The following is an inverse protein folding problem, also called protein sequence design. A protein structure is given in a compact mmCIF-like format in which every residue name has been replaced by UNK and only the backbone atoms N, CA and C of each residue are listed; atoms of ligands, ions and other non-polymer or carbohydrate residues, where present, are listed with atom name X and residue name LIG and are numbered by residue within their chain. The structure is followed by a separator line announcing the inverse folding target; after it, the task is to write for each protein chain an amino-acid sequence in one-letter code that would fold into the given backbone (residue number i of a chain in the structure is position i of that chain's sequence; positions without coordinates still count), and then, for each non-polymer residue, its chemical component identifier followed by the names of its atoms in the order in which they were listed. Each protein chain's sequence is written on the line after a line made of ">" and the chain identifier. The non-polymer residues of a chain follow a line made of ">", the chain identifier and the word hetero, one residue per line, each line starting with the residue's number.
data_IF_361856187782
#
_entry.id   IF_361856187782
#
_cell.length_a   1.000
_cell.length_b   1.000
_cell.length_c   1.000
_cell.angle_alpha   90.00
_cell.angle_beta   90.00
_cell.angle_gamma   90.00
#
_symmetry.space_group_name_H-M   'P 1'
#
loop_
_entity.id
_entity.type
_entity.pdbx_description
1 polymer ?
#
# COMPACT_ATOMS: atom_id res chain seq x y z
N UNK A 1 -9.41 -20.69 -15.63
CA UNK A 1 -8.93 -19.65 -14.60
C UNK A 1 -7.71 -20.21 -13.71
N UNK A 2 -6.20 -19.55 -13.29
CA UNK A 2 -5.60 -20.11 -13.13
C UNK A 2 -5.17 -19.95 -11.48
N UNK A 3 -5.00 -21.49 -11.18
CA UNK A 3 -5.33 -22.02 -9.87
C UNK A 3 -4.33 -20.95 -8.77
N UNK A 4 -4.60 -20.49 -7.98
CA UNK A 4 -3.65 -20.11 -7.14
C UNK A 4 -2.61 -20.73 -6.12
N UNK A 5 -1.51 -20.44 -6.27
CA UNK A 5 -0.88 -21.43 -5.76
C UNK A 5 -0.48 -20.51 -4.51
N UNK A 6 -1.07 -21.27 -3.19
CA UNK A 6 -0.58 -21.03 -2.03
C UNK A 6 0.69 -21.75 -1.71
N UNK A 7 2.08 -21.04 -0.62
CA UNK A 7 2.74 -21.30 -0.31
C UNK A 7 2.60 -21.83 1.04
N UNK A 8 2.53 -20.97 1.79
CA UNK A 8 2.12 -21.58 3.34
C UNK A 8 0.66 -21.37 3.52
N UNK A 9 0.36 -22.03 4.08
CA UNK A 9 -1.46 -21.91 4.66
C UNK A 9 -1.50 -21.95 5.90
N UNK A 10 -1.84 -21.42 6.98
CA UNK A 10 -2.22 -21.71 8.21
C UNK A 10 -3.76 -21.90 8.23
N UNK A 11 -4.18 -22.34 8.94
CA UNK A 11 -5.55 -22.68 9.39
C UNK A 11 -6.42 -22.41 10.88
N UNK A 12 -6.87 -21.81 11.45
CA UNK A 12 -7.37 -21.89 12.83
C UNK A 12 -7.78 -23.12 13.40
N UNK A 13 -7.47 -23.22 14.60
CA UNK A 13 -8.17 -24.99 15.11
C UNK A 13 -9.48 -25.26 14.47
N UNK A 14 -10.54 -24.56 14.49
CA UNK A 14 -11.71 -25.13 13.77
C UNK A 14 -12.05 -25.54 12.93
N UNK A 15 -10.55 -25.73 12.02
CA UNK A 15 -11.25 -26.21 10.09
C UNK A 15 -10.71 -27.72 10.31
N UNK A 16 -11.46 -27.86 9.45
CA UNK A 16 -11.37 -29.55 9.63
C UNK A 16 -10.17 -29.76 8.28
N UNK A 17 -9.09 -30.08 8.28
CA UNK A 17 -8.20 -30.40 7.50
C UNK A 17 -8.68 -31.41 6.23
N UNK A 18 -8.15 -32.70 6.83
CA UNK A 18 -9.28 -33.64 6.00
C UNK A 18 -10.06 -33.48 4.80
N UNK A 19 -11.38 -32.16 5.14
CA UNK A 19 -11.83 -32.06 3.99
C UNK A 19 -11.04 -31.33 2.88
N UNK A 20 -10.61 -30.29 3.38
CA UNK A 20 -9.53 -29.24 1.92
C UNK A 20 -8.67 -30.09 1.81
N UNK A 21 -8.23 -30.89 2.35
CA UNK A 21 -6.65 -32.04 1.34
C UNK A 21 -8.01 -32.64 0.26
N UNK A 22 -9.01 -33.05 0.36
CA UNK A 22 -9.93 -33.36 -0.87
C UNK A 22 -9.99 -33.10 -1.68
N UNK A 23 -11.40 -31.82 -1.50
CA UNK A 23 -11.79 -31.07 -2.50
C UNK A 23 -11.68 -29.37 -2.33
N UNK A 24 -10.55 -28.88 -1.39
CA UNK A 24 -10.03 -27.29 -1.36
C UNK A 24 -10.97 -26.84 -0.76
N UNK A 25 -12.43 -27.68 0.46
CA UNK A 25 -13.14 -26.67 0.84
C UNK A 25 -12.73 -26.82 2.12
N UNK A 26 -12.95 -25.27 2.65
CA UNK A 26 -12.81 -25.05 4.38
C UNK A 26 -13.78 -25.82 4.95
N UNK A 27 -13.85 -26.59 6.09
CA UNK A 27 -15.24 -26.62 6.56
C UNK A 27 -14.91 -26.50 7.96
N UNK A 28 -15.28 -25.77 8.95
CA UNK A 28 -15.02 -25.31 10.40
C UNK A 28 -16.72 -25.33 11.27
N UNK A 29 -16.47 -24.87 12.49
CA UNK A 29 -17.33 -24.40 13.34
C UNK A 29 -16.80 -23.35 14.09
N UNK A 30 -17.53 -21.66 13.44
CA UNK A 30 -16.70 -20.73 14.10
C UNK A 30 -16.56 -20.82 15.47
N UNK A 31 -15.51 -20.20 16.18
CA UNK A 31 -15.52 -19.35 17.52
C UNK A 31 -16.98 -17.87 17.36
N UNK A 32 -16.95 -18.17 18.23
CA UNK A 32 -18.13 -16.14 19.17
C UNK A 32 -17.06 -15.11 18.57
N UNK A 33 -17.78 -14.26 17.51
CA UNK A 33 -17.11 -12.97 17.40
C UNK A 33 -16.17 -13.28 16.60
N UNK A 34 -15.32 -12.01 16.24
CA UNK A 34 -14.00 -11.92 14.85
C UNK A 34 -12.77 -12.95 15.68
N UNK A 35 -12.54 -13.61 14.47
CA UNK A 35 -11.33 -14.57 14.12
C UNK A 35 -10.90 -14.63 12.99
N UNK A 36 -9.00 -15.20 12.93
CA UNK A 36 -8.65 -15.15 11.93
C UNK A 36 -9.11 -16.59 11.57
N UNK A 37 -9.82 -16.77 10.33
CA UNK A 37 -9.96 -18.74 9.88
C UNK A 37 -8.59 -19.28 9.38
N UNK A 38 -8.12 -18.16 8.72
CA UNK A 38 -6.99 -18.68 7.73
C UNK A 38 -6.00 -17.54 7.31
N UNK A 39 -4.84 -17.81 7.11
CA UNK A 39 -3.51 -17.03 6.62
C UNK A 39 -2.74 -17.88 5.82
N UNK A 40 -2.57 -16.84 4.82
CA UNK A 40 -1.36 -17.90 4.08
C UNK A 40 -0.59 -16.77 3.33
N UNK A 41 0.17 -17.05 2.13
CA UNK A 41 1.26 -16.87 1.70
C UNK A 41 1.48 -16.91 -0.05
N UNK A 42 1.51 -16.11 -0.34
CA UNK A 42 1.91 -16.06 -2.13
C UNK A 42 3.65 -15.74 -2.98
N UNK A 43 4.18 -16.40 -3.18
CA UNK A 43 5.56 -15.87 -4.10
C UNK A 43 5.05 -15.70 -5.48
N UNK A 44 3.69 -14.69 -5.70
CA UNK A 44 3.93 -14.09 -7.05
C UNK A 44 4.63 -12.77 -7.13
N UNK A 45 4.81 -12.50 -8.55
CA UNK A 45 5.81 -11.44 -8.73
C UNK A 45 4.88 -10.58 -9.08
N UNK A 46 4.47 -9.50 -7.97
CA UNK A 46 2.83 -8.53 -8.41
C UNK A 46 4.26 -7.27 -8.66
N UNK A 47 3.81 -7.02 -9.76
CA UNK A 47 3.96 -5.25 -10.25
C UNK A 47 3.53 -4.33 -9.27
N UNK A 48 4.49 -3.22 -8.84
CA UNK A 48 3.89 -2.52 -8.08
C UNK A 48 2.05 -1.70 -8.03
N UNK A 49 1.46 -1.74 -7.25
CA UNK A 49 0.28 -1.71 -7.53
C UNK A 49 0.16 0.47 -7.41
N UNK A 50 0.88 1.04 -6.97
CA UNK A 50 1.07 2.53 -6.86
C UNK A 50 2.86 2.84 -7.01
N UNK A 51 3.30 2.99 -8.18
CA UNK A 51 4.26 3.43 -8.32
C UNK A 51 5.24 4.33 -8.35
N UNK A 52 6.10 5.12 -7.90
CA UNK A 52 6.27 6.21 -7.41
C UNK A 52 7.83 6.58 -7.65
N UNK A 53 7.56 6.95 -8.95
CA UNK A 53 9.56 7.84 -9.42
C UNK A 53 9.50 9.14 -9.12
N UNK A 54 10.87 9.14 -8.75
CA UNK A 54 11.09 10.77 -7.89
C UNK A 54 12.55 11.04 -8.60
N UNK A 55 12.83 12.26 -9.26
CA UNK A 55 13.76 12.81 -9.54
C UNK A 55 13.98 14.03 -8.65
N UNK A 56 15.08 13.97 -8.10
CA UNK A 56 15.86 15.26 -7.23
C UNK A 56 16.93 15.93 -7.99
N UNK A 57 16.96 17.01 -8.14
CA UNK A 57 17.77 18.00 -8.30
C UNK A 57 18.51 19.12 -8.07
N UNK A 58 19.37 19.00 -7.37
CA UNK A 58 20.24 19.90 -6.43
C UNK A 58 21.14 20.88 -7.44
N UNK A 59 20.05 22.13 -7.10
CA UNK A 59 20.90 23.53 -7.46
C UNK A 59 21.80 23.93 -6.29
N UNK A 60 23.15 24.15 -7.27
CA UNK A 60 24.56 24.71 -6.41
C UNK A 60 24.00 25.36 -5.14
N UNK A 61 24.14 24.92 -4.23
CA UNK A 61 24.41 25.16 -2.45
C UNK A 61 22.82 26.23 -2.36
N UNK A 62 22.53 26.36 -2.87
CA UNK A 62 20.92 26.83 -2.53
C UNK A 62 19.76 26.37 -3.00
N UNK A 63 18.98 25.61 -3.21
CA UNK A 63 17.95 24.74 -3.69
C UNK A 63 17.72 23.72 -4.33
N UNK A 64 17.02 22.94 -3.78
CA UNK A 64 16.40 21.53 -3.78
C UNK A 64 15.50 21.03 -4.57
N UNK A 65 15.32 20.80 -6.03
CA UNK A 65 13.94 20.23 -6.47
C UNK A 65 13.49 19.08 -6.78
N UNK A 66 12.45 18.75 -6.31
CA UNK A 66 11.66 16.97 -6.24
C UNK A 66 10.56 16.95 -7.21
N UNK A 67 10.74 16.53 -8.15
CA UNK A 67 10.01 15.93 -9.16
C UNK A 67 9.03 14.64 -8.85
N UNK A 68 8.54 14.17 -7.76
CA UNK A 68 7.49 13.23 -7.81
C UNK A 68 6.65 12.86 -8.75
N UNK A 69 6.76 11.53 -9.59
CA UNK A 69 5.61 11.00 -10.48
C UNK A 69 4.67 9.54 -9.81
N UNK A 70 3.88 9.44 -9.32
CA UNK A 70 2.98 8.58 -8.64
C UNK A 70 2.05 7.58 -9.77
N UNK A 71 2.17 6.68 -9.95
CA UNK A 71 1.48 5.83 -11.09
C UNK A 71 0.49 4.91 -10.79
N UNK A 72 -0.73 4.80 -10.61
CA UNK A 72 -1.38 3.75 -10.61
C UNK A 72 -1.44 1.95 -11.44
N UNK A 73 -1.12 1.11 -11.07
CA UNK A 73 -0.97 0.06 -11.99
C UNK A 73 -2.17 -1.02 -11.70
N UNK A 74 -3.20 -0.51 -11.60
CA UNK A 74 -4.21 -1.22 -10.99
C UNK A 74 -5.65 -0.65 -12.14
N UNK A 75 -6.28 -1.70 -12.55
CA UNK A 75 -7.47 -1.65 -12.79
C UNK A 75 -8.48 -0.56 -13.00
N UNK A 76 -8.47 0.46 -13.98
CA UNK A 76 -8.91 1.37 -14.31
C UNK A 76 -10.34 2.04 -12.89
N UNK A 77 -11.20 1.35 -13.10
CA UNK A 77 -12.54 0.64 -12.35
C UNK A 77 -12.26 1.17 -10.70
N UNK A 78 -11.18 0.70 -10.68
CA UNK A 78 -10.51 0.80 -8.97
C UNK A 78 -9.74 1.97 -8.38
N UNK A 79 -10.36 2.22 -7.15
CA UNK A 79 -10.15 3.31 -6.57
C UNK A 79 -9.07 2.96 -5.41
N UNK A 80 -7.38 3.33 -5.16
CA UNK A 80 -6.96 3.48 -3.39
C UNK A 80 -7.27 4.93 -2.94
N UNK A 81 -7.77 4.85 -1.44
CA UNK A 81 -8.21 5.52 -0.80
C UNK A 81 -7.34 5.79 0.52
N UNK A 82 -7.23 7.18 0.78
CA UNK A 82 -5.88 7.34 1.66
C UNK A 82 -4.41 7.19 1.69
N UNK A 83 -4.21 7.38 -0.15
CA UNK A 83 -2.42 7.18 -0.11
C UNK A 83 -2.20 8.53 0.12
N UNK A 84 -1.06 7.99 0.99
CA UNK A 84 -0.11 8.69 1.13
C UNK A 84 1.26 8.27 0.91
N UNK A 85 2.06 9.12 -0.01
CA UNK A 85 3.36 8.63 -0.09
C UNK A 85 4.29 10.04 0.68
N UNK A 86 5.16 8.43 1.23
CA UNK A 86 6.58 9.38 2.45
C UNK A 86 7.58 10.01 1.61
N UNK A 87 8.24 11.01 1.12
CA UNK A 87 9.60 11.18 0.43
C UNK A 87 10.28 11.47 2.04
N UNK A 88 11.29 11.10 1.63
CA UNK A 88 12.18 12.07 2.64
C UNK A 88 13.34 13.02 1.73
N UNK A 89 13.07 14.22 2.64
CA UNK A 89 14.39 14.80 2.35
C UNK A 89 15.57 15.94 3.62
N UNK A 90 16.36 16.49 3.16
CA UNK A 90 17.57 16.75 4.03
C UNK A 90 17.19 17.31 4.91
N UNK A 91 17.41 17.35 6.61
CA UNK A 91 17.37 17.66 7.97
C UNK A 91 17.18 19.08 7.81
N UNK A 92 18.28 20.01 6.87
CA UNK A 92 18.43 21.27 6.79
C UNK A 92 17.35 22.07 5.63
N UNK A 93 16.61 21.20 5.31
CA UNK A 93 15.34 21.85 4.22
C UNK A 93 15.01 23.38 4.81
N UNK A 94 15.12 24.77 4.59
CA UNK A 94 14.08 25.58 4.23
C UNK A 94 12.74 26.05 3.33
N UNK A 95 12.50 26.76 3.76
CA UNK A 95 11.17 27.30 2.33
C UNK A 95 10.40 26.89 1.78
N UNK A 96 9.75 25.36 2.43
CA UNK A 96 8.98 24.46 1.19
C UNK A 96 7.68 25.09 0.39
N UNK A 97 7.88 24.81 -0.75
CA UNK A 97 6.90 25.13 -1.80
C UNK A 97 6.45 24.07 -2.49
N UNK A 98 5.13 23.91 -2.36
CA UNK A 98 4.58 22.54 -3.21
C UNK A 98 3.55 22.53 -4.33
N UNK A 99 3.65 22.30 -5.52
CA UNK A 99 3.03 21.94 -6.37
C UNK A 99 2.21 20.81 -6.65
N UNK A 100 0.96 20.27 -6.67
CA UNK A 100 0.67 18.88 -6.74
C UNK A 100 -0.91 18.92 -8.05
N UNK A 101 -0.80 18.12 -8.59
CA UNK A 101 -1.60 17.98 -9.77
C UNK A 101 -3.19 17.26 -8.64
N UNK A 102 -2.95 16.96 -7.37
CA UNK A 102 -4.04 16.31 -6.72
C UNK A 102 -3.74 16.20 -5.47
N UNK A 103 -5.07 16.12 -4.19
CA UNK A 103 -4.07 16.05 -2.98
C UNK A 103 -3.52 17.41 -2.07
N UNK A 104 -2.84 16.78 -1.38
CA UNK A 104 -2.16 18.11 -0.29
C UNK A 104 -0.60 17.66 0.10
N UNK A 105 0.28 18.68 0.01
CA UNK A 105 2.11 18.04 0.19
C UNK A 105 1.85 18.65 1.35
N UNK A 106 1.92 18.03 2.77
CA UNK A 106 2.90 18.80 3.94
C UNK A 106 4.57 18.57 4.61
N UNK A 107 5.03 19.10 4.77
CA UNK A 107 6.33 19.17 5.25
C UNK A 107 6.29 18.77 6.67
N UNK A 108 6.77 17.68 7.19
CA UNK A 108 7.10 17.49 8.58
C UNK A 108 8.68 17.79 9.30
N UNK A 109 9.04 18.16 9.99
CA UNK A 109 10.31 18.82 10.56
C UNK A 109 10.84 17.47 10.74
N UNK A 110 9.61 16.94 11.97
CA UNK A 110 10.26 15.97 12.83
C UNK A 110 10.60 14.75 12.13
N UNK A 111 9.77 14.67 11.15
CA UNK A 111 10.13 13.23 9.95
C UNK A 111 11.29 13.28 9.12
N UNK A 112 11.91 14.77 8.81
CA UNK A 112 12.44 14.81 7.64
C UNK A 112 12.19 13.97 6.74
N UNK A 113 10.65 14.70 6.26
CA UNK A 113 9.99 14.18 5.44
C UNK A 113 8.59 14.89 4.94
N UNK A 114 8.28 15.36 3.40
CA UNK A 114 7.39 15.27 2.92
C UNK A 114 5.78 14.23 3.00
N UNK A 115 4.87 14.70 3.34
CA UNK A 115 3.76 13.73 3.02
C UNK A 115 2.77 14.01 1.68
N UNK A 116 2.87 13.35 0.56
CA UNK A 116 1.43 13.73 -0.21
C UNK A 116 0.40 13.33 -0.07
N UNK A 117 -0.39 13.35 0.63
CA UNK A 117 -1.82 12.47 0.79
C UNK A 117 -2.98 12.90 -0.22
N UNK A 118 -3.64 11.98 -0.97
CA UNK A 118 -4.02 11.65 -1.78
C UNK A 118 -5.69 10.91 -1.30
N UNK A 119 -6.71 11.70 -1.21
CA UNK A 119 -8.10 10.77 -0.66
C UNK A 119 -8.68 9.88 -2.08
N UNK A 120 -8.27 9.65 -3.38
CA UNK A 120 -8.79 9.05 -4.09
C UNK A 120 -7.79 9.16 -5.07
N UNK A 121 -7.20 7.56 -5.39
CA UNK A 121 -6.31 7.46 -6.21
C UNK A 121 -6.71 6.39 -7.30
N UNK A 122 -7.25 6.97 -8.58
CA UNK A 122 -7.79 5.98 -9.34
C UNK A 122 -7.43 5.35 -10.37
N UNK A 123 -7.29 3.83 -10.56
CA UNK A 123 -6.36 3.07 -11.49
C UNK A 123 -6.25 3.39 -12.73
N UNK A 124 -5.03 2.98 -13.26
CA UNK A 124 -4.47 3.66 -14.34
C UNK A 124 -4.12 5.15 -14.74
N UNK A 125 -3.87 5.55 -13.80
CA UNK A 125 -3.91 7.35 -13.85
C UNK A 125 -2.46 7.36 -13.10
N UNK A 126 -1.74 8.84 -13.69
CA UNK A 126 -0.40 9.31 -12.68
C UNK A 126 -0.70 10.48 -12.70
N UNK A 127 -0.04 11.17 -11.92
CA UNK A 127 -0.94 12.54 -10.87
C UNK A 127 1.01 12.87 -10.38
N UNK A 128 1.17 14.25 -10.59
CA UNK A 128 3.16 15.07 -10.34
C UNK A 128 2.79 16.03 -9.23
N UNK A 129 3.79 15.86 -8.45
CA UNK A 129 4.27 16.73 -7.29
C UNK A 129 5.14 17.32 -7.73
N UNK A 130 5.30 18.50 -7.72
CA UNK A 130 6.73 19.36 -7.59
C UNK A 130 7.16 19.95 -5.96
N UNK A 131 8.27 19.47 -5.36
CA UNK A 131 8.48 20.30 -4.53
C UNK A 131 10.06 21.21 -4.27
N UNK A 132 9.75 22.30 -3.79
CA UNK A 132 11.45 23.20 -3.58
C UNK A 132 11.21 23.26 -2.29
N UNK A 133 12.61 23.76 -2.46
CA UNK A 133 13.05 23.99 -0.93
C UNK A 133 14.41 24.51 -0.83
N UNK A 134 14.76 25.93 0.03
CA UNK A 134 16.10 25.98 0.32
C UNK A 134 16.71 25.20 0.67
N UNK A 135 18.28 25.44 0.66
CA UNK A 135 19.24 24.23 1.27
C UNK A 135 20.01 25.72 2.04
N UNK A 136 20.75 25.58 3.23
CA UNK A 136 21.50 26.55 3.75
C UNK A 136 23.07 26.23 2.67
N UNK A 137 23.65 27.64 3.52
CA UNK A 137 24.86 28.02 2.81
C UNK A 137 25.94 26.78 3.49
N UNK A 138 25.80 26.53 4.66
CA UNK A 138 26.72 25.78 5.17
C UNK A 138 26.33 24.17 5.42
N UNK A 139 27.03 23.66 4.36
CA UNK A 139 26.99 22.36 4.23
C UNK A 139 27.83 21.20 5.68
N UNK A 140 27.21 21.17 6.67
CA UNK A 140 27.56 19.90 7.73
C UNK A 140 27.27 18.71 7.28
N UNK A 141 29.00 18.52 6.58
CA UNK A 141 28.91 17.13 6.53
C UNK A 141 28.75 16.35 6.96
N UNK A 142 28.18 15.78 7.22
CA UNK A 142 28.06 14.76 8.63
C UNK A 142 27.78 13.36 7.73
N UNK A 143 28.03 13.03 6.59
CA UNK A 143 28.34 11.70 6.05
C UNK A 143 26.88 10.54 5.83
N UNK A 144 25.97 11.39 6.15
CA UNK A 144 24.69 10.30 6.65
C UNK A 144 23.76 10.90 5.44
N UNK A 145 23.51 10.38 4.23
CA UNK A 145 22.47 10.55 3.33
C UNK A 145 20.79 10.27 3.58
N UNK A 146 20.74 10.55 5.15
CA UNK A 146 19.48 9.94 5.06
C UNK A 146 18.33 10.72 4.13
N UNK A 147 18.51 11.61 3.68
CA UNK A 147 17.61 12.21 2.41
C UNK A 147 17.83 11.49 1.66
N UNK A 148 18.15 9.93 1.36
CA UNK A 148 18.18 8.63 0.84
C UNK A 148 17.21 7.88 1.04
N UNK A 149 17.01 7.72 1.91
CA UNK A 149 16.27 6.90 2.64
C UNK A 149 15.18 6.31 1.37
N UNK A 150 14.22 5.20 1.08
CA UNK A 150 13.59 4.81 0.51
C UNK A 150 12.04 5.46 0.55
N UNK A 151 11.32 5.59 -0.60
CA UNK A 151 10.16 6.43 -0.51
C UNK A 151 8.92 5.49 -0.15
N UNK A 152 8.28 5.75 1.45
CA UNK A 152 6.65 4.75 1.63
C UNK A 152 5.58 5.02 0.96
N UNK A 153 5.14 4.12 0.48
CA UNK A 153 3.88 4.26 0.15
C UNK A 153 2.28 3.60 1.09
N UNK A 154 1.52 4.29 1.58
CA UNK A 154 0.37 3.89 2.43
C UNK A 154 -0.82 3.76 1.44
N UNK A 155 -1.67 3.07 1.13
CA UNK A 155 -2.86 3.29 0.38
C UNK A 155 -3.77 2.18 1.23
N UNK A 156 -4.93 1.99 0.84
CA UNK A 156 -6.31 0.59 0.73
C UNK A 156 -6.82 1.21 -0.86
N UNK A 157 -7.02 -0.41 -1.10
CA UNK A 157 -8.19 -0.81 -2.40
C UNK A 157 -8.91 -1.79 -2.13
N UNK A 158 -10.46 -1.20 -2.24
CA UNK A 158 -11.51 -1.73 -1.35
C UNK A 158 -11.88 -2.46 -2.53
N UNK A 159 -12.37 -3.86 -2.70
CA UNK A 159 -12.75 -4.58 -3.83
C UNK A 159 -11.69 -5.30 -4.47
N UNK A 160 -10.75 -4.94 -4.12
CA UNK A 160 -9.15 -5.84 -5.09
C UNK A 160 -8.06 -6.63 -4.43
N UNK A 161 -7.96 -7.72 -5.09
CA UNK A 161 -7.62 -9.00 -4.16
C UNK A 161 -5.87 -8.82 -5.77
N UNK A 162 -4.46 -8.73 -4.88
CA UNK A 162 -3.63 -8.84 -5.32
C UNK A 162 -3.13 -10.61 -5.70
N UNK A 163 -3.70 -11.09 -4.79
CA UNK A 163 -3.51 -13.02 -4.62
C UNK A 163 -4.52 -13.30 -5.72
N UNK A 164 -5.33 -12.70 -6.42
CA UNK A 164 -6.53 -13.32 -7.26
C UNK A 164 -7.57 -14.38 -6.79
N UNK A 165 -7.48 -14.18 -5.08
CA UNK A 165 -7.90 -15.31 -4.37
C UNK A 165 -9.20 -14.93 -4.20
N UNK A 166 -10.51 -15.19 -4.54
CA UNK A 166 -11.96 -14.64 -4.51
C UNK A 166 -12.74 -16.05 -3.87
N UNK A 167 -13.29 -15.45 -2.63
CA UNK A 167 -14.64 -16.60 -2.21
C UNK A 167 -15.79 -16.90 -3.08
N UNK A 168 -16.18 -17.93 -3.74
CA UNK A 168 -16.74 -18.60 -4.69
C UNK A 168 -18.35 -18.61 -3.71
N UNK A 169 -18.04 -19.43 -2.64
CA UNK A 169 -19.49 -19.08 -2.40
C UNK A 169 -19.45 -19.15 -0.39
N UNK A 170 -20.32 -19.13 0.22
CA UNK A 170 -20.08 -19.20 1.95
C UNK A 170 -21.67 -19.98 2.07
N UNK A 171 -21.26 -21.01 2.70
CA UNK A 171 -22.70 -22.15 2.93
C UNK A 171 -22.94 -22.10 4.46
N UNK A 172 -23.75 -21.58 4.71
CA UNK A 172 -24.09 -21.35 6.17
C UNK A 172 -24.91 -22.70 6.75
N UNK A 173 -24.72 -23.59 7.42
CA UNK A 173 -25.99 -24.79 7.82
C UNK A 173 -26.02 -24.40 9.50
N UNK A 174 -27.48 -23.83 9.79
CA UNK A 174 -27.44 -23.96 11.22
C UNK A 174 -28.95 -25.12 11.23
N UNK A 175 -28.87 -25.30 11.90
CA UNK A 175 -30.41 -26.51 12.61
C UNK A 175 -30.89 -25.40 13.45
N UNK A 176 -31.00 -24.03 14.26
CA UNK A 176 -31.93 -23.75 15.10
C UNK A 176 -33.13 -22.67 13.43
N UNK A 177 -32.67 -23.27 12.74
CA UNK A 177 -33.81 -21.89 11.67
C UNK A 177 -32.97 -20.54 11.72
N UNK A 178 -32.27 -20.05 12.30
CA UNK A 178 -31.33 -18.40 12.17
C UNK A 178 -31.18 -18.52 10.57
N UNK A 179 -31.26 -17.09 9.95
CA UNK A 179 -31.65 -16.63 9.23
C UNK A 179 -30.13 -15.81 9.09
N UNK A 180 -28.84 -16.41 8.54
CA UNK A 180 -27.84 -15.76 8.47
C UNK A 180 -27.61 -15.05 7.01
N UNK A 181 -26.96 -13.55 7.39
CA UNK A 181 -26.81 -12.61 5.99
C UNK A 181 -25.42 -12.60 6.04
N UNK A 182 -24.48 -13.30 5.53
CA UNK A 182 -23.37 -13.65 4.99
C UNK A 182 -22.74 -12.47 3.92
N UNK A 183 -21.50 -11.49 4.00
CA UNK A 183 -21.51 -10.62 3.50
C UNK A 183 -19.75 -11.17 3.32
N UNK A 184 -19.33 -10.60 2.43
CA UNK A 184 -17.63 -10.79 1.64
C UNK A 184 -17.11 -9.68 1.19
N UNK A 185 -16.05 -9.09 1.92
CA UNK A 185 -15.09 -8.00 1.21
C UNK A 185 -13.91 -8.14 1.18
N UNK A 186 -13.50 -7.41 0.21
CA UNK A 186 -11.92 -7.86 -0.10
C UNK A 186 -11.69 -6.47 0.09
N UNK A 187 -10.16 -6.28 0.46
CA UNK A 187 -9.05 -5.11 0.90
C UNK A 187 -8.02 -5.48 0.37
N UNK A 188 -6.66 -4.37 -0.61
CA UNK A 188 -5.62 -4.44 -0.49
C UNK A 188 -5.28 -3.80 0.08
N UNK A 189 -4.09 -3.76 1.36
CA UNK A 189 -3.72 -2.83 2.02
C UNK A 189 -2.05 -2.69 2.12
N UNK A 190 -1.40 -1.89 1.87
CA UNK A 190 0.20 -1.86 1.68
C UNK A 190 0.38 -2.48 3.03
N UNK A 191 1.88 -3.28 2.92
CA UNK A 191 2.74 -4.11 3.81
C UNK A 191 3.93 -2.80 3.92
N UNK A 192 5.00 -3.53 3.99
CA UNK A 192 6.18 -2.59 3.57
C UNK A 192 6.38 -2.49 2.24
N UNK A 193 6.34 -1.28 1.96
CA UNK A 193 6.07 -0.36 0.50
C UNK A 193 7.18 0.13 0.14
N UNK A 194 8.45 -0.17 -0.14
CA UNK A 194 9.38 1.03 -0.57
C UNK A 194 9.90 1.13 -1.71
N UNK A 195 9.84 2.35 -2.11
CA UNK A 195 10.83 2.46 -3.32
C UNK A 195 12.18 3.61 -3.77
N UNK A 196 12.94 3.25 -3.77
CA UNK A 196 14.41 4.03 -4.21
C UNK A 196 13.90 5.22 -4.81
N UNK A 197 14.61 6.27 -4.39
CA UNK A 197 14.67 7.04 -5.40
C UNK A 197 16.37 6.69 -6.64
N UNK A 198 15.73 7.44 -7.97
CA UNK A 198 16.85 7.23 -8.71
C UNK A 198 17.79 8.21 -8.64
#
# INVERSE_FOLDING_TARGET
>A
IKAVELEDIKFHQCVRLARFENDRTISFIPPDGEFELMSYRLNTQVKPLIWVEAVVEPHSHSRIEYMIKAKSQFKSRSIANNVEIIIPVPRDVDSPSFKASIGTVVYYPDKDAIIWSIKQFTGSKEYLMRAHFGLPSISADDGTEHWRAPIEVKFEIPYFTVSGLQVRYLKIIEKSGYQALPWVRYITMNGDYQLRMS
#
